data_IF_043042265164
#
_entry.id   IF_043042265164
#
_cell.length_a   1.000
_cell.length_b   1.000
_cell.length_c   1.000
_cell.angle_alpha   90.00
_cell.angle_beta   90.00
_cell.angle_gamma   90.00
#
_symmetry.space_group_name_H-M   'P 1'
#
loop_
_entity.id
_entity.type
_entity.pdbx_description
1 polymer ?
#
# COMPACT_ATOMS: atom_id res chain seq x y z
N UNK A 1 -21.11 -9.30 14.96
CA UNK A 1 -20.24 -7.74 14.91
C UNK A 1 -20.22 -6.58 14.28
N UNK A 2 -21.19 -5.70 13.98
CA UNK A 2 -22.13 -5.07 13.14
C UNK A 2 -20.68 -3.84 12.20
N UNK A 3 -20.32 -4.25 11.06
CA UNK A 3 -18.87 -4.04 10.49
C UNK A 3 -19.27 -2.14 10.61
N UNK A 4 -18.55 -1.16 10.62
CA UNK A 4 -19.16 0.21 11.11
C UNK A 4 -19.28 0.51 9.56
N UNK A 5 -20.49 1.14 9.02
CA UNK A 5 -21.11 2.12 7.85
C UNK A 5 -20.31 3.10 7.53
N UNK A 6 -19.39 2.39 6.44
CA UNK A 6 -18.06 3.43 6.45
C UNK A 6 -18.62 3.90 4.28
N UNK A 7 -18.84 4.77 4.21
CA UNK A 7 -19.40 5.02 2.91
C UNK A 7 -18.59 4.73 2.08
N UNK A 8 -18.68 3.99 0.67
CA UNK A 8 -17.73 2.65 0.10
C UNK A 8 -17.18 4.06 -0.90
N UNK A 9 -16.09 3.72 -0.74
CA UNK A 9 -15.06 4.24 -2.09
C UNK A 9 -15.92 4.39 -3.66
N UNK A 10 -16.21 4.93 -4.23
CA UNK A 10 -16.56 4.33 -5.63
C UNK A 10 -15.60 4.83 -6.65
N UNK A 11 -14.90 3.43 -7.22
CA UNK A 11 -14.13 3.74 -8.43
C UNK A 11 -14.98 4.66 -9.46
N UNK A 12 -13.94 5.36 -10.15
CA UNK A 12 -14.44 5.98 -11.39
C UNK A 12 -14.70 4.80 -12.39
N UNK A 13 -14.52 5.56 -13.83
CA UNK A 13 -14.59 4.65 -15.01
C UNK A 13 -12.87 4.51 -15.16
N UNK A 14 -12.58 3.04 -14.84
CA UNK A 14 -11.19 2.87 -15.39
C UNK A 14 -10.73 2.35 -16.71
N UNK A 15 -9.67 2.59 -17.08
CA UNK A 15 -9.15 1.92 -18.27
C UNK A 15 -9.51 0.51 -18.39
N UNK A 16 -10.27 -0.73 -19.52
CA UNK A 16 -10.01 -1.54 -20.12
C UNK A 16 -9.29 -2.47 -18.39
N UNK A 17 -7.88 -2.69 -19.08
CA UNK A 17 -7.01 -3.80 -18.59
C UNK A 17 -6.81 -3.35 -16.64
N UNK A 18 -7.19 -2.03 -16.30
CA UNK A 18 -7.41 -1.56 -14.70
C UNK A 18 -8.73 -2.07 -14.27
N UNK A 19 -9.77 -1.88 -15.21
CA UNK A 19 -10.93 -2.13 -14.75
C UNK A 19 -11.54 -3.32 -14.86
N UNK A 20 -10.70 -4.62 -15.64
CA UNK A 20 -10.96 -5.88 -15.61
C UNK A 20 -9.90 -6.57 -14.06
N UNK A 21 -9.05 -5.73 -13.49
CA UNK A 21 -8.02 -6.23 -12.34
C UNK A 21 -9.02 -5.80 -11.16
N UNK A 22 -9.76 -4.70 -11.42
CA UNK A 22 -10.95 -4.59 -10.04
C UNK A 22 -11.73 -5.35 -10.09
N UNK A 23 -12.33 -5.84 -11.34
CA UNK A 23 -13.42 -6.81 -11.62
C UNK A 23 -12.79 -8.30 -10.26
N UNK A 24 -12.12 -8.39 -10.91
CA UNK A 24 -11.25 -9.95 -10.16
C UNK A 24 -11.13 -9.55 -8.94
N UNK A 25 -10.98 -8.48 -8.59
CA UNK A 25 -10.29 -7.96 -6.99
C UNK A 25 -11.55 -8.22 -6.23
N UNK A 26 -12.91 -7.15 -6.85
CA UNK A 26 -13.97 -7.35 -6.37
C UNK A 26 -14.33 -9.14 -6.04
N UNK A 27 -14.31 -10.11 -7.07
CA UNK A 27 -14.59 -10.97 -6.66
C UNK A 27 -13.98 -11.89 -5.99
N UNK A 28 -12.53 -11.56 -5.91
CA UNK A 28 -11.63 -12.11 -5.14
C UNK A 28 -12.41 -11.92 -3.65
N UNK A 29 -12.22 -10.55 -2.97
CA UNK A 29 -13.16 -10.13 -1.93
C UNK A 29 -14.31 -11.13 -1.49
N UNK A 30 -15.22 -10.89 -2.83
CA UNK A 30 -16.25 -11.71 -2.29
C UNK A 30 -16.22 -13.42 -2.10
N UNK A 31 -15.06 -13.81 -2.34
CA UNK A 31 -15.34 -15.56 -2.43
C UNK A 31 -14.20 -15.87 -1.47
N UNK A 32 -12.81 -15.13 -1.20
CA UNK A 32 -11.75 -14.88 -0.39
C UNK A 32 -12.43 -14.35 1.05
N UNK A 33 -13.89 -13.80 1.62
CA UNK A 33 -14.43 -13.33 3.06
C UNK A 33 -13.88 -14.15 4.36
N UNK A 34 -13.62 -15.32 4.23
CA UNK A 34 -13.38 -16.15 5.48
C UNK A 34 -12.00 -16.38 5.43
N UNK A 35 -10.54 -15.75 4.27
CA UNK A 35 -9.55 -16.09 4.32
C UNK A 35 -9.01 -14.64 4.76
N UNK A 36 -8.06 -14.55 6.05
CA UNK A 36 -7.55 -13.19 6.39
C UNK A 36 -6.56 -12.89 5.48
N UNK A 37 -7.54 -12.22 4.68
CA UNK A 37 -6.29 -11.84 3.24
C UNK A 37 -5.97 -10.24 3.09
N UNK A 38 -5.38 -9.87 2.50
CA UNK A 38 -5.35 -8.31 3.08
C UNK A 38 -4.66 -7.72 1.20
N UNK A 39 -5.04 -7.15 0.98
CA UNK A 39 -4.86 -6.18 -0.37
C UNK A 39 -2.93 -5.31 -0.14
N UNK A 40 -2.31 -5.59 -1.35
CA UNK A 40 -0.75 -4.97 -1.03
C UNK A 40 -0.54 -4.18 -2.23
N UNK A 41 0.55 -3.42 -2.65
CA UNK A 41 1.22 -3.55 -3.52
C UNK A 41 0.62 -2.17 -4.41
N UNK A 42 0.45 -2.52 -6.19
CA UNK A 42 0.11 -1.10 -6.32
C UNK A 42 -1.55 -0.60 -6.41
N UNK A 43 -2.24 -1.51 -6.54
CA UNK A 43 -3.57 -1.42 -6.34
C UNK A 43 -4.28 -0.99 -4.56
N UNK A 44 -3.17 -1.59 -4.18
CA UNK A 44 -3.48 -1.04 -2.34
C UNK A 44 -3.33 0.82 -2.11
N UNK A 45 -2.08 1.25 -3.17
CA UNK A 45 -2.00 2.67 -3.02
C UNK A 45 -2.94 3.32 -3.99
N UNK A 46 -3.48 2.82 -4.98
CA UNK A 46 -4.05 3.24 -5.54
C UNK A 46 -5.83 3.07 -5.03
N UNK A 47 -6.00 2.57 -4.12
CA UNK A 47 -7.04 2.99 -3.66
C UNK A 47 -7.31 4.03 -2.11
N UNK A 48 -5.82 3.98 -1.76
CA UNK A 48 -5.84 4.86 -0.51
C UNK A 48 -5.80 6.35 -1.20
N UNK A 49 -5.26 6.66 -2.62
CA UNK A 49 -5.48 7.67 -3.33
C UNK A 49 -6.67 8.03 -3.48
N UNK A 50 -7.52 7.10 -3.95
CA UNK A 50 -9.17 7.06 -4.38
C UNK A 50 -10.21 7.86 -3.30
N UNK A 51 -9.64 7.04 -2.36
CA UNK A 51 -9.91 7.56 -0.77
C UNK A 51 -10.17 9.24 -0.22
N UNK A 52 -8.94 9.92 -1.12
CA UNK A 52 -8.60 11.51 -0.68
C UNK A 52 -8.85 12.01 -1.98
N UNK A 53 -9.42 11.43 -3.45
CA UNK A 53 -9.79 12.23 -4.33
C UNK A 53 -8.32 12.38 -4.70
N UNK A 54 -6.93 11.50 -5.16
CA UNK A 54 -6.14 11.99 -5.17
C UNK A 54 -5.39 10.58 -6.32
N UNK A 55 -5.17 10.80 -7.88
CA UNK A 55 -4.72 9.91 -8.57
C UNK A 55 -3.45 9.54 -8.49
N UNK A 56 -2.97 8.01 -8.10
CA UNK A 56 -1.90 7.39 -8.26
C UNK A 56 -1.21 7.74 -9.37
N UNK A 57 0.22 7.84 -8.73
CA UNK A 57 0.94 7.94 -9.97
C UNK A 57 1.74 7.21 -10.90
N UNK A 58 1.18 5.97 -11.03
CA UNK A 58 1.24 5.25 -11.85
C UNK A 58 -0.05 3.95 -11.99
N UNK A 59 -0.32 3.63 -12.82
CA UNK A 59 -1.12 2.23 -13.10
C UNK A 59 -0.47 0.79 -12.48
N UNK A 60 -0.83 0.20 -12.00
CA UNK A 60 -0.64 -1.11 -11.23
C UNK A 60 -1.28 -2.12 -12.19
N UNK A 61 -0.76 -2.99 -12.70
CA UNK A 61 -0.83 -4.07 -13.58
C UNK A 61 -1.48 -5.76 -12.75
N UNK A 62 -1.07 -5.52 -11.79
CA UNK A 62 -0.39 -6.70 -10.76
C UNK A 62 -1.45 -6.23 -9.66
N UNK A 63 -2.19 -7.83 -8.87
CA UNK A 63 -2.76 -7.77 -7.41
C UNK A 63 -2.19 -8.15 -6.57
N UNK A 64 -1.23 -7.57 -5.43
CA UNK A 64 -0.87 -8.51 -4.59
C UNK A 64 -1.39 -8.85 -3.52
N UNK A 65 -1.67 -9.74 -2.88
CA UNK A 65 -2.45 -9.80 -1.87
C UNK A 65 -1.35 -10.52 -0.40
N UNK A 66 -1.45 -10.05 0.97
CA UNK A 66 -0.61 -10.99 1.81
C UNK A 66 -1.89 -11.74 2.68
N UNK A 67 -1.51 -12.99 3.12
CA UNK A 67 -2.29 -13.49 4.00
C UNK A 67 -1.74 -13.96 5.42
N UNK A 68 -2.57 -13.34 6.43
CA UNK A 68 -2.11 -13.98 7.57
C UNK A 68 -2.01 -15.29 7.99
N UNK A 69 -0.84 -15.89 7.92
CA UNK A 69 -0.77 -17.36 8.04
C UNK A 69 -0.61 -17.76 9.71
N UNK A 70 -1.05 -16.88 10.87
CA UNK A 70 -1.05 -16.61 12.00
C UNK A 70 -2.67 -16.71 12.95
N UNK A 71 -3.33 -16.35 12.09
CA UNK A 71 -4.66 -16.60 11.98
C UNK A 71 -5.41 -17.15 11.26
N UNK A 72 -4.68 -17.83 10.34
CA UNK A 72 -5.23 -19.86 9.69
C UNK A 72 -4.23 -20.33 8.93
N UNK A 73 -3.50 -20.93 9.38
CA UNK A 73 -3.08 -21.89 8.78
C UNK A 73 -2.87 -22.17 7.83
N UNK A 74 -4.33 -22.85 7.16
CA UNK A 74 -4.84 -23.32 5.93
C UNK A 74 -5.18 -21.91 5.00
N UNK A 75 -4.82 -21.26 5.41
CA UNK A 75 -5.60 -19.98 4.96
C UNK A 75 -4.63 -19.26 3.11
N UNK A 76 -3.21 -19.63 3.20
CA UNK A 76 -2.36 -19.37 2.30
C UNK A 76 -3.20 -20.64 0.67
N UNK A 77 -3.45 -22.07 1.54
CA UNK A 77 -4.29 -22.79 0.18
C UNK A 77 -5.28 -22.68 -0.17
N UNK A 78 -5.93 -21.95 0.89
CA UNK A 78 -7.56 -21.42 0.52
C UNK A 78 -7.64 -19.81 -0.77
N UNK A 79 -6.78 -19.14 -0.21
CA UNK A 79 -6.51 -18.27 -1.01
C UNK A 79 -5.90 -18.61 -2.44
N UNK A 80 -4.72 -19.39 -2.77
CA UNK A 80 -4.56 -19.78 -3.63
C UNK A 80 -5.14 -20.69 -4.67
N UNK A 81 -6.37 -21.23 -3.54
CA UNK A 81 -7.45 -22.32 -4.32
C UNK A 81 -8.66 -21.10 -5.31
N UNK A 82 -8.54 -19.96 -3.98
CA UNK A 82 -9.71 -18.56 -5.07
C UNK A 82 -9.07 -18.44 -6.37
N UNK A 83 -7.72 -18.18 -6.46
CA UNK A 83 -6.84 -17.33 -7.38
C UNK A 83 -7.09 -18.55 -8.34
N UNK A 84 -6.53 -19.90 -8.26
CA UNK A 84 -6.78 -20.69 -9.42
C UNK A 84 -8.08 -20.59 -10.54
N UNK A 85 -9.28 -20.66 -8.98
CA UNK A 85 -10.59 -20.50 -9.80
C UNK A 85 -10.65 -19.61 -10.44
N UNK A 86 -10.25 -18.36 -10.13
CA UNK A 86 -10.36 -16.78 -11.04
C UNK A 86 -9.28 -16.89 -12.04
N UNK A 87 -8.96 -17.69 -12.57
CA UNK A 87 -7.31 -17.44 -13.54
C UNK A 87 -6.31 -16.80 -13.28
N UNK A 88 -5.84 -16.59 -11.94
CA UNK A 88 -4.49 -15.80 -11.18
C UNK A 88 -3.56 -16.96 -11.18
N UNK A 89 -2.82 -16.07 -11.13
CA UNK A 89 -1.46 -17.00 -10.67
C UNK A 89 -0.65 -16.44 -9.12
N UNK A 90 -0.73 -17.23 -8.09
CA UNK A 90 -0.07 -16.85 -7.23
C UNK A 90 1.94 -17.48 -6.87
N UNK A 91 1.94 -15.55 -6.43
CA UNK A 91 3.94 -15.70 -6.67
C UNK A 91 4.06 -15.08 -5.07
N UNK A 92 4.80 -15.53 -4.33
CA UNK A 92 5.31 -14.79 -3.31
C UNK A 92 4.85 -15.03 -1.71
N UNK A 93 6.35 -14.80 -0.86
CA UNK A 93 6.12 -15.33 0.42
C UNK A 93 5.16 -14.38 1.30
N UNK A 94 4.07 -14.54 2.45
CA UNK A 94 3.29 -14.27 3.19
C UNK A 94 3.99 -12.59 4.33
N UNK A 95 3.65 -11.33 4.36
CA UNK A 95 3.34 -10.82 5.98
C UNK A 95 2.76 -8.76 5.41
N UNK A 96 1.86 -9.01 6.19
CA UNK A 96 2.43 -7.88 7.84
C UNK A 96 1.07 -8.05 8.20
N UNK A 97 1.29 -7.36 9.45
CA UNK A 97 0.33 -7.25 10.80
C UNK A 97 -0.53 -6.02 10.75
N UNK A 98 -1.38 -6.03 10.92
CA UNK A 98 -2.89 -4.80 10.87
C UNK A 98 -3.27 -4.21 9.90
N UNK A 99 -4.53 -5.02 9.40
CA UNK A 99 -5.75 -5.23 8.56
C UNK A 99 -6.82 -3.87 9.10
N UNK A 100 -6.75 -3.18 7.70
CA UNK A 100 -8.10 -2.35 7.92
C UNK A 100 -9.18 -2.70 6.79
N UNK A 101 -9.88 -2.50 6.94
CA UNK A 101 -11.82 -3.15 5.40
C UNK A 101 -12.13 -1.88 5.56
N UNK A 102 -12.02 -1.75 3.72
CA UNK A 102 -12.82 -0.87 2.99
C UNK A 102 -13.48 -1.51 1.71
N UNK A 103 -15.02 -0.87 1.61
CA UNK A 103 -16.27 -0.83 1.17
C UNK A 103 -15.82 -0.08 -0.14
N UNK A 104 -15.72 -1.01 -1.35
CA UNK A 104 -15.20 -0.41 -2.77
C UNK A 104 -16.48 -0.67 -3.65
N UNK A 105 -16.67 -0.14 -4.39
CA UNK A 105 -17.74 -0.17 -5.63
C UNK A 105 -17.46 0.29 -6.61
N UNK A 106 -17.75 -0.77 -7.85
CA UNK A 106 -17.60 -0.40 -9.01
C UNK A 106 -18.08 -1.25 -9.90
N UNK A 107 -18.51 -0.15 -10.87
CA UNK A 107 -19.38 -0.49 -11.49
C UNK A 107 -21.17 -1.04 -10.78
N UNK A 108 -21.87 -2.09 -10.74
CA UNK A 108 -22.72 -1.97 -10.21
C UNK A 108 -22.39 -3.03 -8.97
N UNK A 109 -20.97 -3.10 -8.68
CA UNK A 109 -20.43 -4.10 -7.91
C UNK A 109 -19.72 -3.57 -6.57
N UNK A 110 -20.16 -4.58 -5.77
CA UNK A 110 -19.30 -3.74 -4.04
C UNK A 110 -18.64 -5.18 -3.16
N UNK A 111 -17.57 -4.67 -2.84
CA UNK A 111 -17.17 -5.78 -1.95
C UNK A 111 -16.52 -5.02 -0.86
N UNK A 112 -15.83 -5.92 0.51
CA UNK A 112 -15.12 -5.47 1.34
C UNK A 112 -13.61 -5.34 1.11
N UNK A 113 -12.42 -5.23 0.47
CA UNK A 113 -11.23 -4.86 0.64
C UNK A 113 -10.70 -4.48 1.75
N UNK A 114 -10.13 -5.52 2.56
CA UNK A 114 -9.23 -5.87 3.27
C UNK A 114 -7.69 -5.28 2.75
N UNK A 115 -7.03 -3.80 3.73
CA UNK A 115 -5.76 -3.48 3.04
C UNK A 115 -5.28 -2.74 4.52
N UNK A 116 -4.00 -2.73 4.31
CA UNK A 116 -3.03 -1.86 5.47
C UNK A 116 -3.86 -0.55 5.38
N UNK A 117 -3.90 -0.42 6.80
CA UNK A 117 -4.01 1.83 6.83
C UNK A 117 -2.75 2.23 6.08
N UNK A 118 -2.87 3.84 6.23
CA UNK A 118 -1.92 4.49 6.01
C UNK A 118 -0.52 4.34 6.04
N UNK A 119 -0.35 4.34 7.49
CA UNK A 119 1.02 4.06 8.34
C UNK A 119 1.59 2.46 7.83
N UNK A 120 0.64 1.26 7.94
CA UNK A 120 1.21 0.12 7.25
C UNK A 120 1.46 0.16 5.50
N UNK A 121 0.62 0.76 4.92
CA UNK A 121 0.97 0.97 2.98
C UNK A 121 2.51 1.75 3.45
N UNK A 122 2.83 2.86 4.03
CA UNK A 122 4.28 3.36 4.10
C UNK A 122 5.22 2.14 4.53
N UNK A 123 5.05 1.42 5.79
CA UNK A 123 5.89 0.85 5.88
C UNK A 123 6.16 -0.31 5.17
N UNK A 124 5.04 -1.62 5.11
CA UNK A 124 5.31 -2.44 3.39
C UNK A 124 6.30 -1.74 2.16
N UNK A 125 5.93 -0.21 1.76
CA UNK A 125 6.41 -0.08 0.49
C UNK A 125 7.94 0.10 0.79
N UNK A 126 8.15 0.81 2.51
CA UNK A 126 9.37 0.82 2.55
C UNK A 126 10.00 -0.65 3.20
N UNK A 127 9.95 -1.26 3.36
CA UNK A 127 10.57 -2.98 3.81
C UNK A 127 10.55 -3.59 2.14
N UNK A 128 9.82 -2.98 1.09
CA UNK A 128 9.48 -3.74 -0.49
C UNK A 128 11.36 -3.22 -1.11
N UNK A 129 11.68 -1.65 -0.53
CA UNK A 129 12.76 -1.15 -1.06
C UNK A 129 13.89 -2.06 -0.48
N UNK A 130 14.26 -3.10 0.78
CA UNK A 130 14.85 -4.06 0.87
C UNK A 130 14.86 -5.20 0.43
N UNK A 131 13.71 -5.80 -0.33
CA UNK A 131 13.53 -7.15 -0.79
C UNK A 131 14.23 -6.82 -2.65
N UNK A 132 13.59 -5.64 -2.89
CA UNK A 132 13.78 -5.64 -4.19
C UNK A 132 15.09 -4.67 -4.88
N UNK A 133 16.28 -5.27 -4.40
CA UNK A 133 17.26 -4.09 -4.51
C UNK A 133 17.85 -4.21 -6.06
N UNK A 134 17.40 -4.27 -6.89
CA UNK A 134 17.56 -4.05 -8.23
C UNK A 134 16.63 -2.81 -9.30
N UNK A 135 15.80 -2.93 -8.72
CA UNK A 135 14.75 -1.91 -9.25
C UNK A 135 13.81 -1.55 -8.62
N UNK A 136 13.50 -0.81 -7.17
CA UNK A 136 13.17 -0.45 -6.39
C UNK A 136 12.62 1.13 -6.59
N UNK A 137 12.52 1.92 -8.18
CA UNK A 137 12.12 3.03 -8.21
C UNK A 137 10.55 2.97 -8.20
N UNK A 138 9.71 2.05 -8.56
CA UNK A 138 8.19 2.05 -8.29
C UNK A 138 8.01 2.05 -6.81
N UNK A 139 8.86 1.50 -5.80
CA UNK A 139 8.35 1.35 -4.56
C UNK A 139 8.97 2.86 -3.70
N UNK A 140 9.97 3.82 -4.27
CA UNK A 140 10.04 5.01 -4.27
C UNK A 140 9.22 6.12 -4.48
N UNK A 141 8.38 6.23 -5.75
CA UNK A 141 7.13 6.89 -6.29
C UNK A 141 6.12 6.20 -5.62
N UNK A 142 5.53 5.15 -5.00
CA UNK A 142 4.18 4.86 -4.42
C UNK A 142 4.73 5.43 -2.79
N UNK A 143 5.49 5.15 -2.20
CA UNK A 143 6.24 5.68 -0.99
C UNK A 143 6.17 7.39 -0.86
N UNK A 144 6.57 7.24 -2.17
CA UNK A 144 6.61 9.73 -1.67
C UNK A 144 5.07 9.75 -1.83
N UNK A 145 4.16 9.08 -2.88
CA UNK A 145 2.72 9.25 -3.17
C UNK A 145 2.33 8.87 -1.48
N UNK A 146 2.32 7.81 -1.02
CA UNK A 146 1.84 7.78 -0.04
C UNK A 146 2.19 8.84 1.03
N UNK A 147 3.34 9.62 1.42
CA UNK A 147 3.55 10.55 1.90
C UNK A 147 2.72 11.66 1.98
N UNK A 148 2.24 11.40 0.60
CA UNK A 148 1.38 13.14 0.36
C UNK A 148 0.05 13.04 0.77
N UNK A 149 -0.60 12.04 1.31
CA UNK A 149 -1.55 11.12 1.75
C UNK A 149 -1.56 11.55 3.14
N UNK A 150 -0.61 12.09 3.86
CA UNK A 150 -0.87 11.44 5.47
C UNK A 150 -0.91 13.28 5.68
N UNK A 151 -2.25 13.46 6.16
CA UNK A 151 -2.96 14.54 7.09
C UNK A 151 -1.90 15.09 8.58
N UNK A 152 -1.49 14.79 9.22
CA UNK A 152 -1.01 14.92 10.32
C UNK A 152 0.11 14.04 10.42
N UNK A 153 1.61 14.43 9.84
CA UNK A 153 3.05 13.33 10.06
C UNK A 153 3.85 13.25 11.55
N UNK A 154 3.17 14.06 12.20
CA UNK A 154 3.70 14.31 13.78
C UNK A 154 2.90 13.08 14.47
N UNK A 155 1.54 13.10 14.56
CA UNK A 155 0.86 11.98 15.13
C UNK A 155 1.10 10.62 14.49
N UNK A 156 1.52 10.36 12.99
CA UNK A 156 1.53 9.20 12.44
C UNK A 156 2.75 8.89 12.89
N UNK A 157 4.06 9.73 13.13
CA UNK A 157 4.95 9.33 13.74
C UNK A 157 5.15 8.85 14.96
N UNK A 158 3.84 9.18 15.58
CA UNK A 158 4.33 8.87 17.30
C UNK A 158 3.52 7.18 17.27
N UNK A 159 2.63 6.89 15.96
CA UNK A 159 2.06 5.80 16.06
C UNK A 159 3.45 4.61 16.01
N UNK A 160 4.49 4.34 15.29
CA UNK A 160 5.80 4.34 14.43
C UNK A 160 6.03 3.42 15.82
N UNK A 161 6.44 1.99 15.48
CA UNK A 161 7.05 1.08 16.39
C UNK A 161 8.61 0.93 16.15
N UNK A 162 9.39 0.29 17.42
CA UNK A 162 10.71 0.20 16.19
C UNK A 162 11.39 -0.33 15.35
N UNK A 163 10.35 -1.39 14.52
CA UNK A 163 10.64 -2.37 13.16
C UNK A 163 9.91 -0.95 12.15
N UNK A 164 9.09 -0.16 11.90
CA UNK A 164 8.20 0.62 11.76
C UNK A 164 9.89 1.75 11.06
N UNK A 165 10.19 2.26 12.07
CA UNK A 165 11.45 3.21 12.13
C UNK A 165 12.63 2.70 11.05
N UNK A 166 12.54 1.32 11.75
CA UNK A 166 13.98 0.88 10.85
C UNK A 166 13.53 0.30 9.49
N UNK A 167 12.31 0.04 8.95
CA UNK A 167 11.93 -0.22 7.60
C UNK A 167 11.98 1.24 7.06
N UNK A 168 11.32 2.02 7.51
CA UNK A 168 11.52 3.43 7.25
C UNK A 168 12.58 4.27 6.89
N UNK A 169 13.73 3.91 7.94
CA UNK A 169 15.05 4.21 7.69
C UNK A 169 15.72 3.48 6.84
N UNK A 170 15.61 2.81 6.56
CA UNK A 170 16.57 1.80 5.50
C UNK A 170 16.10 2.67 4.25
N UNK A 171 14.66 2.82 3.63
CA UNK A 171 14.27 3.25 2.44
C UNK A 171 14.75 4.49 2.52
N UNK A 172 15.05 5.37 3.62
CA UNK A 172 15.61 6.96 3.49
C UNK A 172 16.71 6.73 3.35
N UNK A 173 17.61 5.64 3.94
CA UNK A 173 19.11 5.62 3.11
C UNK A 173 19.28 5.46 1.76
N UNK A 174 18.52 4.69 0.67
CA UNK A 174 18.42 4.32 -0.54
C UNK A 174 17.47 5.14 -1.19
N UNK A 175 16.94 6.04 -0.59
CA UNK A 175 15.75 7.10 -1.09
C UNK A 175 16.55 7.52 -2.54
N UNK A 176 16.46 7.93 -3.70
CA UNK A 176 17.24 8.56 -4.45
C UNK A 176 16.95 9.83 -4.73
N UNK A 177 18.26 10.92 -4.59
CA UNK A 177 18.07 11.93 -4.29
C UNK A 177 17.68 12.71 -5.86
N UNK A 178 16.44 12.30 -6.46
CA UNK A 178 15.96 12.46 -7.73
C UNK A 178 14.56 13.26 -7.71
N UNK A 179 14.36 14.61 -7.72
CA UNK A 179 13.37 15.29 -7.46
C UNK A 179 12.03 15.04 -7.97
N UNK A 180 13.00 14.02 -9.61
CA UNK A 180 11.04 13.15 -9.97
C UNK A 180 10.32 12.73 -9.19
N UNK A 181 10.67 11.95 -8.30
CA UNK A 181 9.98 11.32 -7.26
C UNK A 181 8.83 12.01 -6.80
N UNK A 182 9.05 13.49 -6.52
CA UNK A 182 8.40 14.51 -5.48
C UNK A 182 7.71 15.18 -6.95
N UNK A 183 8.32 16.03 -7.84
CA UNK A 183 7.80 17.02 -8.60
C UNK A 183 6.58 15.88 -9.24
N UNK A 184 6.07 14.99 -9.90
CA UNK A 184 5.38 14.53 -9.98
C UNK A 184 3.99 14.74 -9.29
N UNK A 185 3.86 14.95 -8.03
CA UNK A 185 3.09 15.50 -7.18
C UNK A 185 2.20 16.65 -6.74
N UNK A 186 2.91 17.56 -7.92
CA UNK A 186 2.65 19.02 -7.79
C UNK A 186 2.61 19.74 -6.79
N UNK A 187 1.07 19.92 -6.40
CA UNK A 187 0.39 20.92 -4.92
C UNK A 187 1.28 20.19 -3.74
N UNK A 188 0.96 18.80 -3.87
CA UNK A 188 1.25 18.40 -2.97
C UNK A 188 2.70 17.76 -2.78
N UNK A 189 4.03 18.33 -3.69
CA UNK A 189 5.22 18.08 -3.30
C UNK A 189 5.84 18.14 -2.07
N UNK A 190 5.61 19.38 -1.52
CA UNK A 190 6.13 19.93 -0.30
C UNK A 190 5.52 19.42 0.86
N UNK A 191 4.57 19.24 1.13
CA UNK A 191 4.14 17.72 2.47
C UNK A 191 4.40 17.01 1.95
N UNK A 192 4.45 16.31 0.90
CA UNK A 192 5.30 14.89 0.81
C UNK A 192 6.09 14.81 1.23
N UNK A 193 7.60 16.04 1.19
CA UNK A 193 8.94 15.88 1.04
C UNK A 193 8.91 16.11 2.83
N UNK A 194 8.07 16.90 3.65
CA UNK A 194 7.96 17.32 5.02
C UNK A 194 7.91 16.16 5.86
N UNK A 195 6.30 15.14 5.08
CA UNK A 195 6.05 14.25 5.63
C UNK A 195 7.42 13.24 6.08
N UNK A 196 7.72 12.94 4.83
CA UNK A 196 9.10 11.70 4.73
C UNK A 196 9.94 12.29 5.79
N UNK A 197 10.51 13.98 5.42
CA UNK A 197 11.73 13.93 6.69
C UNK A 197 11.30 13.84 8.03
N UNK A 198 10.21 14.39 8.72
CA UNK A 198 9.57 13.96 9.79
C UNK A 198 9.53 12.70 10.19
N UNK A 199 8.72 11.34 8.87
CA UNK A 199 9.07 9.47 9.40
C UNK A 199 10.34 9.35 9.37
N UNK A 200 11.30 9.30 8.37
CA UNK A 200 12.07 9.33 8.55
C UNK A 200 13.77 9.94 9.08
N UNK A 201 13.05 11.36 9.88
CA UNK A 201 13.99 12.29 10.15
C UNK A 201 15.37 11.46 11.28
N UNK A 202 15.39 10.11 11.78
CA UNK A 202 16.77 9.75 12.72
C UNK A 202 17.89 9.25 11.20
N UNK A 203 17.09 8.85 10.35
CA UNK A 203 18.36 8.33 9.41
C UNK A 203 18.74 9.13 8.64
N UNK A 204 18.43 10.04 8.24
CA UNK A 204 18.54 11.51 7.29
C UNK A 204 19.44 12.42 8.31
N UNK A 205 19.36 12.08 9.91
CA UNK A 205 20.46 12.99 10.47
C UNK A 205 21.95 11.84 10.76
N UNK A 206 21.37 10.87 10.47
CA UNK A 206 22.75 9.75 10.64
C UNK A 206 23.61 10.00 9.17
N UNK A 207 22.48 10.23 7.97
CA UNK A 207 23.42 10.30 7.02
C UNK A 207 24.41 12.06 6.48
N UNK A 208 23.26 12.66 6.95
CA UNK A 208 24.63 14.02 7.27
C UNK A 208 25.63 14.01 8.05
N UNK A 209 25.88 13.42 9.38
CA UNK A 209 26.80 13.33 10.09
C UNK A 209 28.10 12.15 9.44
N UNK A 210 27.96 11.45 8.71
CA UNK A 210 29.09 10.58 7.71
C UNK A 210 29.83 11.36 6.62
N UNK A 211 28.93 12.32 6.40
CA UNK A 211 30.00 13.67 5.35
C UNK A 211 30.38 14.22 5.46
N UNK A 212 31.19 14.38 6.83
CA UNK A 212 31.43 15.60 7.29
C UNK A 212 33.18 14.31 8.06
#
# INVERSE_FOLDING_TARGET
MTTPERTPVRLPSLAAATGELWTLLIDLAVHAASVPWTLVGGQMVMLHGLERDREAPRVSADIDTVVDLRAKQDGLRALVGIFERLGLEAVGPPSPDGIMHRYVTYEDRTADIPRPDLLGALVIKAAATEIELKSPTRHFRDLAFLCSLVDDPFALRERTDKKDRQRLGFAAARMPDDDSLWTVLGAHERDARATWRILAAKALRNASRHCV
#
